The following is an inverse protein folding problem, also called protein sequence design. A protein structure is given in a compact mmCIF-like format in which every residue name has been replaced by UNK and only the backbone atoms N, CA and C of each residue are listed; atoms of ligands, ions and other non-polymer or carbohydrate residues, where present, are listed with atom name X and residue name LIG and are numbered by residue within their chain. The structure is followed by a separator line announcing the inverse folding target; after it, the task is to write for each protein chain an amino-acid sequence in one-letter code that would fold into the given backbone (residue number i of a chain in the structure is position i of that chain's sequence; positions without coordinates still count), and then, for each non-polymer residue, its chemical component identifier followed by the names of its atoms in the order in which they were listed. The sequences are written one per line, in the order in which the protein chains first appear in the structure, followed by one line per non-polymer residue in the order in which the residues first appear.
data_IF_102665672560
#
_entry.id   IF_102665672560
#
_cell.length_a   1.000
_cell.length_b   1.000
_cell.length_c   1.000
_cell.angle_alpha   90.00
_cell.angle_beta   90.00
_cell.angle_gamma   90.00
#
_symmetry.space_group_name_H-M   'P 1'
#
loop_
_entity.id
_entity.type
_entity.pdbx_description
1 polymer ?
#
# COMPACT_ATOMS: atom_id res chain seq x y z
N UNK A 1 0.10 -11.94 -16.01
CA UNK A 1 -0.46 -12.70 -14.45
C UNK A 1 0.98 -12.78 -13.78
N UNK A 2 1.65 -12.21 -12.92
CA UNK A 2 2.18 -12.50 -12.43
C UNK A 2 2.32 -13.68 -11.26
N UNK A 3 2.56 -14.47 -11.52
CA UNK A 3 2.88 -15.70 -10.16
C UNK A 3 2.97 -15.63 -8.99
N UNK A 4 1.81 -15.15 -7.98
CA UNK A 4 2.04 -15.50 -6.15
C UNK A 4 3.24 -16.52 -6.22
N UNK A 5 4.74 -16.75 -6.32
CA UNK A 5 5.33 -17.35 -5.90
C UNK A 5 5.65 -17.24 -4.22
N UNK A 6 4.49 -18.41 -3.74
CA UNK A 6 4.79 -18.51 -2.30
C UNK A 6 6.12 -18.64 -1.83
N UNK A 7 6.81 -17.83 -1.40
CA UNK A 7 8.71 -17.63 -1.10
C UNK A 7 8.03 -17.74 0.50
N UNK A 8 9.04 -18.51 0.91
CA UNK A 8 9.14 -18.43 2.65
C UNK A 8 9.84 -17.17 3.44
N UNK A 9 9.31 -16.78 4.36
CA UNK A 9 10.18 -15.56 5.14
C UNK A 9 12.22 -15.84 5.28
N UNK A 10 12.41 -17.26 5.39
CA UNK A 10 13.85 -17.61 5.04
C UNK A 10 14.74 -17.15 3.83
N UNK A 11 13.95 -17.92 2.20
CA UNK A 11 14.15 -17.36 1.24
C UNK A 11 14.07 -16.11 0.83
N UNK A 12 13.09 -15.15 1.25
CA UNK A 12 13.12 -13.94 1.00
C UNK A 12 14.40 -13.14 1.79
N UNK A 13 14.38 -13.96 3.39
CA UNK A 13 15.92 -13.14 3.77
C UNK A 13 17.34 -13.02 3.30
N UNK A 14 17.50 -14.61 2.48
CA UNK A 14 18.45 -15.13 1.48
C UNK A 14 18.59 -14.37 1.06
N UNK A 15 17.67 -13.90 -0.04
CA UNK A 15 17.47 -13.20 -1.54
C UNK A 15 17.75 -11.48 -1.02
N UNK A 16 17.05 -11.09 -0.19
CA UNK A 16 17.51 -9.21 0.31
C UNK A 16 18.79 -9.42 0.62
N UNK A 17 19.45 -10.62 1.35
CA UNK A 17 21.10 -10.41 1.92
C UNK A 17 21.86 -10.49 1.05
N UNK A 18 21.53 -11.94 -0.33
CA UNK A 18 22.61 -11.41 -1.48
C UNK A 18 22.45 -9.98 -2.60
N UNK A 19 21.51 -9.16 -2.16
CA UNK A 19 21.06 -8.22 -2.66
C UNK A 19 21.59 -7.00 -2.50
N UNK A 20 21.98 -6.77 -0.75
CA UNK A 20 22.71 -5.90 0.02
C UNK A 20 23.67 -5.60 0.54
N UNK A 21 24.52 -7.00 -0.12
CA UNK A 21 25.86 -7.59 0.66
C UNK A 21 27.01 -5.92 1.20
N UNK A 22 26.65 -4.99 -0.25
CA UNK A 22 27.63 -3.72 0.46
C UNK A 22 27.13 -2.32 1.16
N UNK A 23 25.93 -3.10 2.30
CA UNK A 23 25.12 -2.27 3.03
C UNK A 23 25.40 -2.87 4.43
N UNK A 24 26.41 -2.85 5.18
CA UNK A 24 26.61 -3.63 6.33
C UNK A 24 25.65 -2.98 7.40
N UNK A 25 24.99 -1.95 7.46
CA UNK A 25 24.10 -1.68 8.49
C UNK A 25 22.85 -2.28 8.12
N UNK A 26 22.39 -2.28 6.87
CA UNK A 26 21.34 -2.97 6.16
C UNK A 26 21.26 -4.60 6.48
N UNK A 27 22.38 -5.05 6.15
CA UNK A 27 22.51 -6.74 6.68
C UNK A 27 22.59 -6.94 7.80
N UNK A 28 22.81 -6.12 9.02
CA UNK A 28 22.99 -6.52 10.08
C UNK A 28 21.28 -6.09 10.46
N UNK A 29 20.03 -5.65 10.19
CA UNK A 29 18.96 -5.24 10.54
C UNK A 29 18.74 -6.30 9.89
N UNK A 30 18.58 -6.74 8.87
CA UNK A 30 18.26 -8.11 7.78
C UNK A 30 18.16 -9.38 8.71
N UNK A 31 19.53 -9.30 9.17
CA UNK A 31 19.89 -11.14 9.84
C UNK A 31 19.21 -11.34 11.33
N UNK A 32 19.02 -10.03 12.00
CA UNK A 32 18.28 -9.90 13.36
C UNK A 32 16.34 -9.76 13.26
N UNK A 33 16.03 -9.44 11.95
CA UNK A 33 14.64 -9.23 11.70
C UNK A 33 14.16 -10.45 11.95
N UNK A 34 12.99 -10.62 13.14
CA UNK A 34 12.14 -11.93 13.24
C UNK A 34 11.60 -12.44 12.14
N UNK A 35 11.95 -14.12 11.74
CA UNK A 35 10.98 -14.44 10.25
C UNK A 35 9.43 -14.26 10.25
N UNK A 36 9.15 -14.42 10.92
CA UNK A 36 7.66 -14.32 11.43
C UNK A 36 7.35 -11.96 11.17
N UNK A 37 8.22 -11.74 11.38
CA UNK A 37 7.92 -10.07 10.76
C UNK A 37 8.32 -9.85 9.67
N UNK A 38 9.03 -10.77 8.62
CA UNK A 38 9.41 -10.96 6.88
C UNK A 38 7.78 -10.64 6.33
N UNK A 39 7.60 -9.81 6.05
CA UNK A 39 6.65 -9.52 5.03
C UNK A 39 6.82 -9.27 3.85
N UNK A 40 6.45 -10.63 2.26
CA UNK A 40 6.97 -9.51 1.00
C UNK A 40 5.48 -9.61 0.54
N UNK A 41 4.67 -8.36 -0.15
CA UNK A 41 3.25 -8.01 -0.84
C UNK A 41 3.76 -7.94 -2.18
N UNK A 42 2.87 -7.81 -2.96
CA UNK A 42 3.05 -7.93 -4.16
C UNK A 42 2.68 -6.35 -4.52
N UNK A 43 3.42 -5.57 -4.91
CA UNK A 43 3.43 -3.90 -5.53
C UNK A 43 2.14 -4.28 -6.97
N UNK A 44 1.39 -3.68 -6.81
CA UNK A 44 0.22 -3.53 -7.88
C UNK A 44 -0.27 -2.11 -7.97
N UNK A 45 -0.30 -2.25 -9.46
CA UNK A 45 -0.71 -0.68 -9.97
C UNK A 45 -1.66 -0.84 -10.07
N UNK A 46 -2.67 0.61 -9.96
CA UNK A 46 -4.29 0.30 -9.99
C UNK A 46 -4.31 1.92 -10.71
N UNK A 47 -4.73 1.79 -12.17
CA UNK A 47 -4.94 3.13 -12.95
C UNK A 47 -5.33 4.04 -12.33
N UNK A 48 -4.87 5.33 -12.56
CA UNK A 48 -5.95 6.77 -11.89
C UNK A 48 -6.78 6.75 -13.07
N UNK A 49 -7.12 6.54 -14.47
CA UNK A 49 -8.29 6.34 -14.94
C UNK A 49 -9.88 6.14 -14.18
N UNK A 50 -9.37 5.49 -13.15
CA UNK A 50 -10.78 5.29 -12.57
C UNK A 50 -11.01 5.86 -11.49
N UNK A 51 -10.44 7.10 -11.64
CA UNK A 51 -10.61 7.59 -10.35
C UNK A 51 -11.17 9.26 -11.10
N UNK A 52 -10.98 9.58 -12.01
CA UNK A 52 -11.10 10.58 -13.21
C UNK A 52 -12.63 10.39 -13.65
N UNK A 53 -13.22 9.04 -13.49
CA UNK A 53 -14.17 9.04 -14.69
C UNK A 53 -15.71 8.57 -13.51
N UNK A 54 -14.78 9.35 -12.41
CA UNK A 54 -16.19 9.61 -11.54
C UNK A 54 -17.18 8.74 -10.70
N UNK A 55 -18.08 8.37 -11.61
CA UNK A 55 -19.31 7.81 -11.76
C UNK A 55 -18.85 6.48 -11.09
N UNK A 56 -17.63 5.80 -11.31
CA UNK A 56 -17.30 4.64 -10.94
C UNK A 56 -16.62 4.83 -8.77
N UNK A 57 -16.84 5.90 -8.41
CA UNK A 57 -16.14 5.81 -7.28
C UNK A 57 -17.43 6.53 -6.01
N UNK A 58 -18.13 7.17 -6.75
CA UNK A 58 -19.51 7.95 -6.40
C UNK A 58 -20.77 6.77 -6.86
N UNK A 59 -21.73 6.38 -5.83
CA UNK A 59 -23.09 6.52 -6.99
C UNK A 59 -24.15 6.57 -5.41
N UNK A 60 -24.78 7.91 -5.77
CA UNK A 60 -25.77 8.21 -5.45
C UNK A 60 -25.16 9.19 -3.81
N UNK A 61 -25.96 8.53 -2.49
CA UNK A 61 -25.48 9.14 -1.38
C UNK A 61 -24.02 7.79 -1.03
N UNK A 62 -23.66 7.20 -1.78
CA UNK A 62 -22.44 6.86 -1.59
C UNK A 62 -21.35 6.46 -2.08
N UNK A 63 -20.15 6.45 -1.44
CA UNK A 63 -18.90 6.60 -1.96
C UNK A 63 -17.91 6.41 -1.10
N UNK A 64 -16.85 5.43 -1.93
CA UNK A 64 -15.82 5.06 -1.26
C UNK A 64 -13.81 5.58 -1.01
N UNK A 65 -13.41 5.54 -0.05
CA UNK A 65 -12.34 6.49 0.25
C UNK A 65 -11.34 5.45 1.12
N UNK A 66 -10.12 5.95 1.15
CA UNK A 66 -9.01 5.23 1.25
C UNK A 66 -8.74 4.27 0.47
N UNK A 67 -8.39 3.21 0.90
CA UNK A 67 -7.67 1.85 -0.03
C UNK A 67 -8.45 1.17 -0.70
N UNK A 68 -9.71 1.26 -0.34
CA UNK A 68 -10.93 1.05 -1.29
C UNK A 68 -10.48 1.73 -2.84
N UNK A 69 -10.53 3.07 -2.62
CA UNK A 69 -10.76 4.37 -3.52
C UNK A 69 -9.02 3.99 -4.28
N UNK A 70 -8.24 4.56 -3.60
CA UNK A 70 -6.88 4.82 -3.83
C UNK A 70 -5.80 3.48 -2.83
N UNK A 71 -5.92 2.36 -3.75
CA UNK A 71 -5.10 1.64 -2.96
C UNK A 71 -3.62 1.90 -3.73
N UNK A 72 -2.85 2.47 -2.24
CA UNK A 72 -1.50 2.83 -2.58
C UNK A 72 -0.14 1.90 -1.72
N UNK A 73 0.72 2.07 -2.61
CA UNK A 73 1.58 0.93 -2.27
C UNK A 73 2.36 1.11 -1.09
N UNK A 74 2.18 0.23 -0.29
CA UNK A 74 2.97 0.86 0.84
C UNK A 74 3.89 1.53 1.02
N UNK A 75 5.62 1.50 -0.13
CA UNK A 75 6.86 2.10 -0.21
C UNK A 75 6.82 3.61 -0.11
N UNK A 76 5.41 3.96 -0.50
CA UNK A 76 4.97 5.60 -1.04
C UNK A 76 4.60 6.21 0.48
N UNK A 77 4.41 5.17 1.12
CA UNK A 77 4.20 5.46 2.90
C UNK A 77 2.59 6.39 2.16
N UNK A 78 1.77 6.86 1.42
CA UNK A 78 1.14 8.37 1.92
C UNK A 78 -0.22 7.92 1.70
N UNK A 79 -0.72 6.38 1.86
CA UNK A 79 -2.07 5.59 1.93
C UNK A 79 -2.97 6.18 3.18
N UNK A 80 -2.14 6.69 4.62
CA UNK A 80 -2.47 6.78 5.53
C UNK A 80 -3.21 8.51 5.70
N UNK A 81 -2.20 9.25 4.89
CA UNK A 81 -2.28 10.51 4.93
C UNK A 81 -3.41 10.73 3.92
N UNK A 82 -3.58 10.20 2.70
CA UNK A 82 -4.52 10.22 2.04
C UNK A 82 -5.43 10.29 2.42
N UNK A 83 -6.08 9.13 3.17
CA UNK A 83 -7.00 8.40 4.21
C UNK A 83 -7.83 9.44 5.26
N UNK A 84 -6.94 10.15 5.81
CA UNK A 84 -6.89 11.12 6.55
C UNK A 84 -7.82 12.72 5.54
N UNK A 85 -7.38 12.65 4.81
CA UNK A 85 -7.67 14.24 4.05
C UNK A 85 -8.98 13.65 3.66
N UNK A 86 -9.11 12.49 2.48
CA UNK A 86 -10.26 12.40 2.26
C UNK A 86 -11.52 12.16 3.60
N UNK A 87 -11.16 11.46 4.81
CA UNK A 87 -12.35 11.90 5.65
C UNK A 87 -12.76 13.18 6.16
N UNK A 88 -11.83 13.95 6.22
CA UNK A 88 -12.29 15.60 6.23
C UNK A 88 -12.62 16.50 5.69
N UNK A 89 -12.68 16.05 4.22
CA UNK A 89 -12.93 16.33 2.72
C UNK A 89 -14.58 16.02 2.85
N UNK A 90 -14.44 14.87 2.89
CA UNK A 90 -15.86 14.20 3.02
C UNK A 90 -16.71 15.09 4.14
N UNK A 91 -16.59 14.96 5.32
CA UNK A 91 -17.11 15.30 6.29
C UNK A 91 -17.65 16.42 6.53
N UNK A 92 -16.90 17.66 5.73
CA UNK A 92 -16.86 19.02 5.27
C UNK A 92 -18.10 18.75 4.22
N UNK A 93 -18.00 18.31 2.97
CA UNK A 93 -19.17 18.12 2.09
C UNK A 93 -20.73 18.00 2.47
N UNK A 94 -20.27 17.09 3.42
CA UNK A 94 -21.63 16.01 4.45
C UNK A 94 -22.32 17.84 5.16
N UNK A 95 -21.50 18.56 5.95
CA UNK A 95 -21.74 19.67 6.73
C UNK A 95 -22.65 20.61 5.61
N UNK A 96 -22.04 20.54 4.35
CA UNK A 96 -22.26 21.58 3.18
C UNK A 96 -23.65 20.71 2.96
N UNK A 97 -24.23 20.34 2.48
CA UNK A 97 -25.22 19.19 2.03
C UNK A 97 -26.35 19.11 2.97
N UNK A 98 -26.00 19.52 3.93
CA UNK A 98 -27.48 19.35 5.02
C UNK A 98 -28.26 20.31 5.53
#
# INVERSE_FOLDING_TARGET
MMRQQKTTPLKLREIVLSEIERALEAVSVVEHTDLNSIMCSSLRYRSPWMMLWGHEVCMGKVTVTGDAMQPMTPDIGQGGCCALENAVVLVRCLGEAS
#
